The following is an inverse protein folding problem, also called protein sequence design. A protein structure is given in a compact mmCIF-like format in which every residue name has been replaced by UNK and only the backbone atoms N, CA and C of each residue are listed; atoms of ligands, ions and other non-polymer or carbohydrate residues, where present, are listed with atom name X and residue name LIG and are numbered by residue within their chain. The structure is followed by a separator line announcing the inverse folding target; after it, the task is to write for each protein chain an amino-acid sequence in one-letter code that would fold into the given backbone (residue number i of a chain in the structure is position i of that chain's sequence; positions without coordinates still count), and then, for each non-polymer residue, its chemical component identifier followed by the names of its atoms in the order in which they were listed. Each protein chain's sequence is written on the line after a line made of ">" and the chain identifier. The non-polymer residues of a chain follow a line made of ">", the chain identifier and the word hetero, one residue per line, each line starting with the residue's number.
data_IF_606329904749
#
_entry.id   IF_606329904749
#
_cell.length_a   1.000
_cell.length_b   1.000
_cell.length_c   1.000
_cell.angle_alpha   90.00
_cell.angle_beta   90.00
_cell.angle_gamma   90.00
#
_symmetry.space_group_name_H-M   'P 1'
#
loop_
_entity.id
_entity.type
_entity.pdbx_description
1 polymer ?
#
# COMPACT_ATOMS: atom_id res chain seq x y z
N UNK A 1 -16.47 12.16 12.85
CA UNK A 1 -17.25 10.83 13.02
C UNK A 1 -16.37 9.92 14.00
N UNK A 2 -16.68 8.78 14.34
CA UNK A 2 -15.88 7.94 15.11
C UNK A 2 -16.28 6.62 14.85
N UNK A 3 -15.04 5.88 14.99
CA UNK A 3 -15.91 4.43 15.29
C UNK A 3 -15.00 3.80 16.30
N UNK A 4 -15.47 2.69 16.93
CA UNK A 4 -15.45 1.61 17.60
C UNK A 4 -14.53 0.37 17.18
N UNK A 5 -13.55 -0.45 17.95
CA UNK A 5 -13.02 -1.55 17.70
C UNK A 5 -13.45 -2.49 18.28
N UNK A 6 -13.25 -3.54 17.90
CA UNK A 6 -13.51 -4.56 18.75
C UNK A 6 -12.91 -5.11 20.08
N UNK A 7 -11.75 -4.66 20.43
CA UNK A 7 -10.84 -3.91 21.10
C UNK A 7 -11.44 -3.11 22.33
N UNK A 8 -12.42 -2.11 21.85
CA UNK A 8 -13.17 -1.10 22.44
C UNK A 8 -12.43 -0.12 22.46
N UNK A 9 -11.10 0.23 21.30
CA UNK A 9 -10.55 1.22 21.52
C UNK A 9 -12.09 2.26 20.33
N UNK A 10 -11.60 3.36 20.65
CA UNK A 10 -12.58 4.20 19.93
C UNK A 10 -11.48 4.98 19.13
N UNK A 11 -11.83 5.76 17.33
CA UNK A 11 -11.04 6.45 16.74
C UNK A 11 -11.72 7.56 15.82
N UNK A 12 -11.16 8.65 15.73
CA UNK A 12 -11.94 9.95 15.05
C UNK A 12 -11.46 9.77 13.87
N UNK A 13 -12.27 10.01 12.53
CA UNK A 13 -12.15 10.27 11.72
C UNK A 13 -11.66 11.33 11.51
N UNK A 14 -10.59 12.07 10.23
CA UNK A 14 -9.77 11.24 9.75
C UNK A 14 -8.74 10.54 10.51
N UNK A 15 -8.06 9.34 10.54
CA UNK A 15 -7.03 9.10 11.24
C UNK A 15 -5.69 9.45 10.27
N UNK A 16 -4.84 9.98 11.39
CA UNK A 16 -3.75 10.76 11.30
C UNK A 16 -2.71 10.12 11.08
N UNK A 17 -1.39 10.02 10.50
CA UNK A 17 -0.07 9.56 10.18
C UNK A 17 0.65 10.16 9.72
N UNK A 18 1.55 10.73 10.90
CA UNK A 18 2.78 11.83 10.84
C UNK A 18 4.02 11.22 10.59
N UNK A 19 5.15 12.06 10.17
CA UNK A 19 6.31 11.50 10.03
C UNK A 19 6.71 10.36 9.04
N UNK A 20 5.34 9.77 8.29
CA UNK A 20 5.52 8.91 7.02
C UNK A 20 6.29 8.90 6.06
N UNK A 21 7.59 8.14 6.31
CA UNK A 21 8.51 7.56 5.28
C UNK A 21 8.29 6.29 4.47
N UNK A 22 7.96 6.46 2.95
CA UNK A 22 7.63 5.70 2.14
C UNK A 22 8.64 5.52 0.93
N UNK A 23 8.71 4.27 0.48
CA UNK A 23 9.51 3.78 -0.84
C UNK A 23 8.78 2.83 -1.85
N UNK A 24 8.14 2.72 -2.78
CA UNK A 24 7.39 2.57 -3.92
C UNK A 24 8.14 2.19 -4.84
N UNK A 25 7.85 1.17 -5.33
CA UNK A 25 8.49 0.03 -6.55
C UNK A 25 7.23 -0.43 -7.40
N UNK A 26 7.05 -0.33 -8.39
CA UNK A 26 6.33 -0.49 -9.75
C UNK A 26 6.97 -1.66 -10.61
N UNK A 27 6.30 -2.24 -11.16
CA UNK A 27 6.15 -3.48 -11.66
C UNK A 27 4.90 -3.60 -13.09
N UNK A 28 5.61 -3.61 -14.24
CA UNK A 28 4.49 -3.59 -15.13
C UNK A 28 3.77 -5.47 -15.19
N UNK A 29 2.54 -6.24 -15.16
CA UNK A 29 2.10 -6.95 -14.98
C UNK A 29 0.84 -6.75 -15.88
N UNK A 30 0.39 -8.36 -16.30
CA UNK A 30 -0.80 -8.75 -17.11
C UNK A 30 -1.86 -8.03 -16.66
N UNK A 31 -3.00 -7.32 -17.16
CA UNK A 31 -4.30 -7.39 -16.80
C UNK A 31 -5.11 -8.14 -16.38
N UNK A 32 -4.94 -9.25 -17.27
CA UNK A 32 -5.49 -10.24 -17.50
C UNK A 32 -5.47 -11.67 -15.90
N UNK A 33 -3.60 -10.86 -15.43
CA UNK A 33 -3.43 -11.49 -14.15
C UNK A 33 -3.82 -11.22 -13.06
N UNK A 34 -3.82 -9.73 -13.28
CA UNK A 34 -4.76 -9.27 -11.98
C UNK A 34 -6.03 -9.05 -11.97
N UNK A 35 -6.38 -9.20 -12.91
CA UNK A 35 -8.30 -9.20 -12.97
C UNK A 35 -8.85 -10.50 -12.06
N UNK A 36 -7.88 -11.67 -12.45
CA UNK A 36 -8.15 -12.67 -11.37
C UNK A 36 -7.93 -12.73 -10.17
N UNK A 37 -7.24 -11.52 -9.03
CA UNK A 37 -7.09 -11.54 -7.76
C UNK A 37 -7.70 -10.18 -7.59
N UNK A 38 -8.44 -9.87 -8.40
CA UNK A 38 -9.15 -8.51 -7.50
C UNK A 38 -10.87 -8.91 -7.42
N UNK A 39 -11.35 -8.41 -6.43
CA UNK A 39 -12.80 -8.31 -6.00
C UNK A 39 -13.58 -8.25 -7.35
N UNK A 40 -14.43 -9.08 -8.16
CA UNK A 40 -15.16 -8.61 -8.52
C UNK A 40 -15.65 -6.84 -8.99
N UNK A 41 -16.15 -6.27 -8.72
CA UNK A 41 -16.32 -5.10 -8.73
C UNK A 41 -15.24 -4.14 -8.96
N UNK A 42 -13.50 -4.31 -8.97
CA UNK A 42 -12.95 -3.50 -9.12
C UNK A 42 -12.50 -3.98 -10.53
N UNK A 43 -11.56 -2.88 -11.17
CA UNK A 43 -10.97 -3.61 -12.58
C UNK A 43 -9.69 -2.83 -12.79
N UNK A 44 -8.29 -4.08 -12.79
CA UNK A 44 -7.21 -3.58 -13.43
C UNK A 44 -6.75 -1.60 -13.88
N UNK A 45 -6.52 -1.08 -13.77
CA UNK A 45 -5.99 0.23 -14.03
C UNK A 45 -5.32 -0.01 -15.97
N UNK A 46 -5.79 0.51 -16.79
CA UNK A 46 -5.27 -0.23 -17.96
C UNK A 46 -4.09 0.75 -18.38
N UNK A 47 -3.20 -0.15 -18.11
CA UNK A 47 -1.64 1.15 -18.68
C UNK A 47 -1.55 0.78 -20.39
N UNK A 48 -2.22 0.40 -21.29
CA UNK A 48 -2.13 0.11 -22.58
C UNK A 48 -1.59 -0.96 -22.97
N UNK A 49 -2.13 -1.56 -23.95
CA UNK A 49 -1.58 -2.56 -24.40
C UNK A 49 -1.66 -4.34 -23.53
N UNK A 50 -2.87 -4.30 -22.55
CA UNK A 50 -2.96 -5.34 -21.86
C UNK A 50 -2.11 -5.14 -20.75
N UNK A 51 -1.45 -4.51 -20.81
CA UNK A 51 -0.72 -4.19 -19.08
C UNK A 51 -1.70 -3.44 -17.85
N UNK A 52 -1.14 -4.37 -16.82
CA UNK A 52 -1.66 -3.05 -15.56
C UNK A 52 -0.34 -2.40 -14.93
N UNK A 53 -0.19 -1.81 -13.38
CA UNK A 53 0.48 -1.96 -13.18
C UNK A 53 0.41 -2.72 -11.08
N UNK A 54 1.66 -3.55 -10.66
CA UNK A 54 1.29 -3.53 -9.77
C UNK A 54 2.53 -2.81 -8.63
N UNK A 55 2.64 -3.09 -7.34
CA UNK A 55 3.30 -2.10 -6.69
C UNK A 55 4.00 -3.00 -5.11
N UNK A 56 5.18 -2.82 -4.95
CA UNK A 56 5.54 -3.07 -3.80
C UNK A 56 5.34 -1.82 -2.87
N UNK A 57 5.43 -1.78 -1.60
CA UNK A 57 5.16 -0.34 -0.97
C UNK A 57 6.20 -0.27 0.18
N UNK A 58 6.82 -0.22 0.92
CA UNK A 58 7.72 -0.06 2.25
C UNK A 58 7.08 1.07 2.50
N UNK A 59 6.84 1.33 4.45
CA UNK A 59 6.14 2.61 4.62
C UNK A 59 6.98 2.46 6.21
N UNK A 60 7.53 3.38 6.37
CA UNK A 60 7.13 3.46 8.17
C UNK A 60 6.91 4.52 9.00
N UNK A 61 6.01 3.80 9.80
CA UNK A 61 5.15 5.77 10.53
C UNK A 61 5.93 5.62 11.82
N UNK A 62 6.05 7.09 12.24
CA UNK A 62 7.15 7.15 13.57
C UNK A 62 5.68 8.19 14.57
N UNK A 63 4.48 8.27 14.15
CA UNK A 63 3.62 8.84 14.91
C UNK A 63 2.26 8.75 14.28
N UNK A 64 1.40 8.00 14.85
CA UNK A 64 0.03 7.97 14.45
C UNK A 64 -1.46 8.05 15.65
N UNK A 65 -2.05 8.14 15.86
CA UNK A 65 -3.37 7.21 16.28
C UNK A 65 -3.28 6.46 16.83
N UNK A 66 -2.24 5.48 16.49
CA UNK A 66 -2.09 3.90 16.79
C UNK A 66 -0.91 3.89 17.01
N UNK A 67 0.17 4.97 17.15
CA UNK A 67 1.79 4.51 17.79
C UNK A 67 2.77 4.25 15.76
N UNK A 68 3.41 3.72 16.13
CA UNK A 68 4.61 3.88 15.40
C UNK A 68 4.48 2.32 14.77
N UNK A 69 4.70 2.27 13.70
CA UNK A 69 4.76 0.92 12.89
C UNK A 69 5.43 1.13 11.44
N UNK A 70 6.00 -0.19 11.13
CA UNK A 70 6.38 -0.22 10.09
C UNK A 70 5.41 -1.59 9.14
N UNK A 71 5.21 -0.88 7.96
CA UNK A 71 4.40 -1.87 6.74
C UNK A 71 4.61 -1.96 5.52
N UNK A 72 4.39 -3.18 4.82
CA UNK A 72 4.77 -3.62 3.48
C UNK A 72 3.16 -3.29 2.79
N UNK A 73 3.14 -2.57 1.58
CA UNK A 73 1.70 -2.78 0.93
C UNK A 73 1.94 -3.19 0.07
N UNK A 74 1.58 -4.53 -0.76
CA UNK A 74 1.36 -5.08 -1.81
C UNK A 74 0.45 -5.13 -2.56
N UNK A 75 0.23 -4.47 -3.77
CA UNK A 75 -1.29 -4.67 -4.66
C UNK A 75 -1.05 -4.19 -5.95
N UNK A 76 -2.01 -3.72 -6.31
CA UNK A 76 -2.32 -3.18 -7.71
C UNK A 76 -2.94 -1.54 -8.02
N UNK A 77 -2.35 -1.30 -9.41
CA UNK A 77 -3.14 -0.08 -9.61
C UNK A 77 -4.93 -0.32 -10.27
N UNK A 78 -6.19 0.15 -9.76
CA UNK A 78 -7.16 -0.22 -10.47
C UNK A 78 -8.22 0.88 -10.32
N UNK A 79 -8.88 0.88 -11.36
CA UNK A 79 -9.94 1.77 -11.43
C UNK A 79 -11.37 1.33 -10.77
N UNK A 80 -10.96 2.48 -9.72
CA UNK A 80 -11.82 2.39 -8.45
C UNK A 80 -13.77 2.49 -9.06
N UNK A 81 -14.91 1.76 -8.34
CA UNK A 81 -15.79 1.50 -8.61
C UNK A 81 -16.52 3.10 -8.98
N UNK A 82 -16.77 3.53 -7.93
CA UNK A 82 -17.87 4.98 -8.17
C UNK A 82 -17.42 6.07 -8.86
N UNK A 83 -15.88 6.65 -8.63
CA UNK A 83 -15.84 7.71 -9.46
C UNK A 83 -14.77 7.54 -10.75
N UNK A 84 -14.71 6.20 -10.72
CA UNK A 84 -13.44 5.92 -12.50
C UNK A 84 -12.51 6.13 -12.34
N UNK A 85 -12.13 6.22 -11.45
CA UNK A 85 -10.42 6.95 -11.13
C UNK A 85 -9.36 5.93 -10.73
N UNK A 86 -8.20 6.42 -11.49
CA UNK A 86 -7.42 5.27 -11.00
C UNK A 86 -7.43 5.54 -9.05
N UNK A 87 -7.23 4.14 -8.62
CA UNK A 87 -6.83 3.93 -7.22
C UNK A 87 -5.64 2.77 -6.59
N UNK A 88 -5.68 2.32 -5.68
CA UNK A 88 -5.07 1.26 -5.16
C UNK A 88 -5.04 0.11 -4.09
N UNK A 89 -5.85 -1.05 -4.61
CA UNK A 89 -5.80 -2.17 -3.92
C UNK A 89 -4.76 -2.79 -3.75
N UNK A 90 -5.33 -3.16 -2.43
CA UNK A 90 -4.23 -3.99 -1.54
C UNK A 90 -4.53 -4.95 -1.13
N UNK A 91 -3.42 -6.01 -2.13
CA UNK A 91 -3.79 -7.47 -2.13
C UNK A 91 -3.55 -8.40 -0.81
N UNK A 92 -2.52 -7.49 0.00
CA UNK A 92 -1.76 -8.07 1.10
C UNK A 92 -0.99 -6.75 1.81
N UNK A 93 -1.12 -6.58 3.31
CA UNK A 93 -0.58 -5.45 4.24
C UNK A 93 0.52 -6.15 5.26
N UNK A 94 1.27 -7.04 4.89
CA UNK A 94 2.31 -6.68 5.97
C UNK A 94 2.38 -5.64 6.81
N UNK A 95 2.28 -6.08 8.31
CA UNK A 95 2.61 -4.93 9.49
C UNK A 95 2.75 -5.58 10.43
N UNK A 96 3.85 -4.58 11.45
CA UNK A 96 4.73 -5.05 12.15
C UNK A 96 3.69 -4.89 13.98
N UNK A 97 2.76 -3.96 13.47
CA UNK A 97 1.82 -4.09 15.41
C UNK A 97 0.32 -4.49 14.79
N UNK A 98 -0.33 -5.03 16.13
CA UNK A 98 -1.16 -5.54 16.20
C UNK A 98 -2.49 -4.51 16.04
N UNK A 99 -2.12 -3.52 16.74
CA UNK A 99 -3.30 -2.10 16.78
C UNK A 99 -2.94 -1.66 15.00
N UNK A 100 -2.51 -1.66 14.22
CA UNK A 100 -2.42 -1.59 13.17
C UNK A 100 -3.15 -2.22 12.27
N UNK A 101 -2.88 -2.97 12.69
CA UNK A 101 -3.46 -4.61 12.29
C UNK A 101 -5.43 -5.28 12.26
N UNK A 102 -5.55 -4.42 13.57
CA UNK A 102 -6.83 -4.57 13.71
C UNK A 102 -7.42 -3.46 12.93
N UNK A 103 -7.07 -2.31 13.19
CA UNK A 103 -7.85 -1.25 12.80
C UNK A 103 -7.92 -1.18 11.20
N UNK A 104 -6.97 -1.92 10.75
CA UNK A 104 -6.74 -1.60 9.17
C UNK A 104 -7.42 -2.59 8.47
N UNK A 105 -8.52 -4.12 9.12
CA UNK A 105 -8.81 -4.87 9.02
C UNK A 105 -10.59 -4.17 9.39
N UNK A 106 -10.51 -3.28 10.27
CA UNK A 106 -12.04 -3.24 11.00
C UNK A 106 -12.45 -2.33 10.18
N UNK A 107 -11.26 -1.33 9.76
CA UNK A 107 -12.34 0.20 9.65
C UNK A 107 -12.31 -0.04 7.74
N UNK A 108 -11.60 -0.73 7.36
CA UNK A 108 -10.85 -0.63 6.30
C UNK A 108 -11.06 -1.90 4.95
N UNK A 109 -11.30 -2.70 5.67
CA UNK A 109 -11.53 -4.30 4.99
C UNK A 109 -9.89 -4.48 4.07
N UNK A 110 -9.04 -3.99 4.88
CA UNK A 110 -7.51 -4.00 4.34
C UNK A 110 -7.20 -5.74 4.97
N UNK A 111 -6.78 -6.54 4.30
CA UNK A 111 -6.13 -7.55 4.38
C UNK A 111 -4.76 -7.40 5.10
N UNK A 112 -4.35 -7.71 6.51
CA UNK A 112 -3.67 -7.26 7.03
C UNK A 112 -2.98 -8.04 7.81
N UNK A 113 -1.61 -9.00 7.70
CA UNK A 113 -0.88 -10.07 8.36
C UNK A 113 0.11 -9.36 9.12
N UNK A 114 0.27 -9.76 10.64
CA UNK A 114 1.56 -9.63 11.35
C UNK A 114 3.28 -10.03 10.82
N UNK A 115 3.90 -9.49 10.62
CA UNK A 115 5.54 -9.67 10.25
C UNK A 115 6.34 -8.75 10.68
N UNK A 116 7.63 -9.58 10.89
CA UNK A 116 8.54 -8.76 10.53
C UNK A 116 9.25 -8.23 9.52
N UNK A 117 9.39 -6.52 9.92
CA UNK A 117 10.07 -5.83 8.75
C UNK A 117 11.10 -5.48 9.28
N UNK A 118 12.18 -5.40 8.54
CA UNK A 118 13.72 -4.59 9.35
C UNK A 118 14.20 -3.74 7.66
N UNK A 119 14.30 -2.67 8.35
CA UNK A 119 14.81 -1.45 7.46
C UNK A 119 16.33 -0.64 7.63
N UNK A 120 17.32 -1.08 7.12
CA UNK A 120 18.54 -0.50 7.33
C UNK A 120 18.76 0.67 6.05
N UNK A 121 18.79 1.90 6.87
CA UNK A 121 19.30 2.93 5.92
C UNK A 121 20.50 3.83 6.05
N UNK A 122 20.80 4.32 5.38
CA UNK A 122 22.19 4.96 5.45
C UNK A 122 22.28 6.84 4.54
N UNK A 123 22.83 7.20 4.25
CA UNK A 123 22.60 8.88 3.95
C UNK A 123 22.87 8.41 1.97
N UNK A 124 22.94 6.89 1.65
CA UNK A 124 23.35 6.91 0.46
C UNK A 124 22.02 5.93 -0.15
N UNK A 125 21.74 4.80 0.77
CA UNK A 125 20.75 4.10 0.31
C UNK A 125 20.06 2.95 1.87
N UNK A 126 19.10 3.00 1.06
CA UNK A 126 18.02 1.84 2.27
C UNK A 126 17.64 0.26 1.86
N UNK A 127 17.68 -0.49 2.40
CA UNK A 127 17.30 -1.48 2.61
C UNK A 127 16.37 -2.50 3.00
N UNK A 128 14.82 -2.29 2.98
CA UNK A 128 14.31 -3.12 3.81
C UNK A 128 13.69 -4.53 3.30
N UNK A 129 13.90 -4.98 4.48
CA UNK A 129 13.33 -6.68 4.35
C UNK A 129 12.30 -7.01 4.87
N UNK A 130 11.35 -7.80 4.51
CA UNK A 130 9.74 -8.61 4.72
C UNK A 130 10.14 -10.25 5.43
N UNK A 131 10.07 -10.63 6.20
CA UNK A 131 9.43 -11.65 6.76
C UNK A 131 8.07 -11.93 7.54
N UNK A 132 7.71 -13.20 7.04
CA UNK A 132 6.48 -14.11 7.49
C UNK A 132 6.33 -15.01 7.77
N UNK A 133 6.15 -15.57 9.22
CA UNK A 133 6.05 -17.07 10.01
C UNK A 133 7.47 -17.39 9.72
N UNK A 134 8.29 -16.61 10.22
CA UNK A 134 10.06 -16.46 9.83
C UNK A 134 10.14 -16.78 8.93
N UNK A 135 9.99 -16.79 7.75
CA UNK A 135 10.32 -17.04 6.13
C UNK A 135 10.93 -16.00 5.69
N UNK A 136 11.56 -15.92 4.68
CA UNK A 136 12.09 -14.64 3.93
C UNK A 136 11.15 -14.42 3.09
N UNK A 137 10.33 -13.00 3.00
CA UNK A 137 9.49 -12.94 1.53
C UNK A 137 9.95 -12.35 0.64
N UNK A 138 10.66 -10.79 0.73
CA UNK A 138 11.58 -9.89 -0.26
C UNK A 138 12.33 -9.26 0.21
N UNK A 139 12.96 -8.51 -0.02
CA UNK A 139 13.77 -7.50 0.14
C UNK A 139 13.72 -6.36 -0.85
N UNK A 140 14.22 -5.30 -0.61
CA UNK A 140 13.77 -3.82 -1.28
C UNK A 140 15.26 -3.35 -1.32
N UNK A 141 15.98 -3.01 -2.15
CA UNK A 141 17.51 -2.34 -2.03
C UNK A 141 17.74 -0.95 -2.96
N UNK A 142 17.38 0.20 -2.55
CA UNK A 142 17.32 1.14 -3.49
C UNK A 142 18.34 2.50 -2.69
N UNK A 143 18.71 3.23 -3.77
CA UNK A 143 19.52 4.87 -2.99
C UNK A 143 18.47 5.52 -2.57
N UNK A 144 18.88 6.74 -1.91
CA UNK A 144 18.06 7.50 -1.37
C UNK A 144 17.94 9.05 -1.92
N UNK A 145 16.62 9.19 -2.28
CA UNK A 145 16.93 10.42 -3.50
C UNK A 145 15.60 11.22 -2.45
N UNK A 146 15.79 12.59 -2.71
CA UNK A 146 14.79 13.25 -2.58
C UNK A 146 14.54 14.88 -3.23
N UNK A 147 13.58 14.66 -3.61
CA UNK A 147 12.96 16.03 -4.22
C UNK A 147 11.89 17.25 -4.17
N UNK A 148 11.08 17.66 -4.78
CA UNK A 148 9.94 19.11 -4.91
C UNK A 148 8.94 18.06 -3.65
N UNK A 149 8.33 18.87 -3.08
CA UNK A 149 7.42 18.50 -2.18
C UNK A 149 6.03 18.27 -3.15
N UNK A 150 5.21 17.19 -2.90
CA UNK A 150 4.14 17.18 -4.00
C UNK A 150 2.53 16.54 -2.97
N UNK A 151 1.93 16.75 -3.10
CA UNK A 151 0.41 16.78 -2.63
C UNK A 151 -0.13 15.38 -3.45
N UNK A 152 -0.98 14.43 -2.92
CA UNK A 152 -1.62 13.47 -3.21
C UNK A 152 -2.88 12.90 -2.36
N UNK A 153 -3.82 13.24 -3.49
CA UNK A 153 -5.23 12.44 -3.19
C UNK A 153 -5.55 11.52 -4.05
N UNK A 154 -5.90 9.86 -3.23
CA UNK A 154 -6.37 9.33 -3.94
C UNK A 154 -7.06 8.37 -3.22
N UNK A 155 -7.55 7.43 -4.27
CA UNK A 155 -8.40 6.27 -3.51
C UNK A 155 -7.64 5.04 -3.05
N UNK A 156 -8.01 4.29 -1.76
CA UNK A 156 -7.58 2.93 -1.61
C UNK A 156 -8.55 2.21 -1.62
N UNK A 157 -8.62 0.93 -2.24
CA UNK A 157 -9.68 -0.05 -2.12
C UNK A 157 -8.86 -1.62 -1.44
N UNK A 158 -9.69 -2.34 -0.55
CA UNK A 158 -9.33 -3.01 -0.24
C UNK A 158 -11.14 -4.43 -0.33
N UNK A 159 -10.61 -5.72 0.54
CA UNK A 159 -12.25 -6.40 0.74
C UNK A 159 -11.27 -7.81 -0.18
N UNK A 160 -11.76 -8.82 0.39
CA UNK A 160 -11.86 -10.26 -0.51
C UNK A 160 -13.14 -10.51 -0.95
N UNK A 161 -14.33 -9.59 -0.53
CA UNK A 161 -15.82 -9.97 -0.81
C UNK A 161 -15.98 -9.74 -1.97
N UNK A 162 -17.41 -10.09 -2.62
CA UNK A 162 -17.51 -9.79 -3.98
C UNK A 162 -17.59 -8.17 -4.28
N UNK A 163 -17.51 -7.73 -3.19
CA UNK A 163 -17.22 -6.00 -3.08
C UNK A 163 -16.44 -5.11 -2.49
N UNK A 164 -15.89 -4.46 -3.04
CA UNK A 164 -14.49 -3.66 -3.11
C UNK A 164 -14.85 -2.82 -1.77
N UNK A 165 -14.54 -2.73 -0.21
CA UNK A 165 -14.79 -1.36 0.31
C UNK A 165 -13.35 -0.53 -0.47
N UNK A 166 -13.88 1.28 -0.78
CA UNK A 166 -13.34 2.43 -0.88
C UNK A 166 -13.01 3.48 0.14
N UNK A 167 -11.66 4.10 0.09
CA UNK A 167 -11.64 4.71 1.18
C UNK A 167 -10.77 6.08 0.61
N UNK A 168 -11.14 6.75 0.57
CA UNK A 168 -9.98 7.78 0.59
C UNK A 168 -9.14 8.45 1.24
N UNK A 169 -7.91 8.31 0.73
CA UNK A 169 -6.17 8.81 0.92
C UNK A 169 -6.11 10.02 0.45
N UNK A 170 -5.61 10.94 1.47
CA UNK A 170 -4.85 12.02 1.40
C UNK A 170 -3.14 12.53 1.69
N UNK A 171 -2.46 12.80 0.77
CA UNK A 171 -1.30 12.87 1.22
C UNK A 171 -0.18 14.18 1.07
N UNK A 172 0.08 15.01 1.92
CA UNK A 172 1.54 15.43 1.78
C UNK A 172 2.77 15.45 2.06
N UNK A 173 3.60 15.31 1.05
CA UNK A 173 5.20 14.75 1.35
C UNK A 173 5.96 16.26 0.84
N UNK A 174 6.23 16.53 1.87
CA UNK A 174 7.43 17.62 1.98
C UNK A 174 8.59 17.62 1.15
N UNK A 175 8.88 16.11 0.93
CA UNK A 175 10.34 15.62 -0.07
C UNK A 175 9.55 14.20 -1.18
N UNK A 176 9.52 14.68 -2.09
CA UNK A 176 8.90 13.51 -3.14
C UNK A 176 9.88 13.41 -4.34
N UNK A 177 10.65 12.26 -4.76
CA UNK A 177 10.93 11.93 -5.65
C UNK A 177 10.67 10.90 -6.51
N UNK A 178 11.06 10.57 -8.05
CA UNK A 178 9.80 9.94 -8.80
C UNK A 178 10.73 9.87 -9.90
N UNK A 179 11.45 8.57 -9.85
CA UNK A 179 12.77 7.58 -11.04
C UNK A 179 11.96 6.67 -11.88
N UNK A 180 11.86 7.09 -13.11
CA UNK A 180 11.02 5.99 -14.42
C UNK A 180 12.24 4.73 -14.63
N UNK A 181 12.23 4.33 -14.54
CA UNK A 181 13.12 2.77 -15.42
C UNK A 181 14.41 3.44 -14.05
N UNK A 182 14.34 3.07 -13.30
CA UNK A 182 14.80 3.47 -11.63
C UNK A 182 16.60 1.95 -12.58
N UNK A 183 17.85 2.42 -12.78
CA UNK A 183 18.88 1.42 -12.73
C UNK A 183 19.53 0.92 -11.25
N UNK A 184 19.21 0.79 -10.16
CA UNK A 184 20.11 0.90 -9.37
C UNK A 184 18.85 0.77 -8.06
N UNK A 185 17.99 0.03 -8.52
CA UNK A 185 17.07 -0.43 -8.00
C UNK A 185 16.99 -2.25 -7.75
N UNK A 186 17.24 -2.60 -6.78
CA UNK A 186 16.39 -3.76 -6.99
C UNK A 186 15.59 -5.06 -5.47
N UNK A 187 14.82 -5.66 -6.08
CA UNK A 187 13.99 -6.76 -5.18
C UNK A 187 14.43 -7.75 -5.37
N UNK A 188 14.42 -8.55 -4.35
CA UNK A 188 14.86 -10.14 -4.08
C UNK A 188 13.36 -11.00 -3.18
N UNK A 189 13.48 -12.06 -4.10
CA UNK A 189 12.59 -13.04 -3.74
C UNK A 189 12.93 -14.15 -2.71
N UNK A 190 12.09 -14.44 -1.50
CA UNK A 190 12.27 -15.37 -1.06
C UNK A 190 11.71 -16.58 -1.90
N UNK A 191 11.56 -17.79 -0.90
CA UNK A 191 10.75 -18.79 -1.10
C UNK A 191 9.43 -19.01 -0.47
N UNK A 192 8.63 -18.01 0.00
CA UNK A 192 7.55 -18.34 0.76
C UNK A 192 6.59 -18.12 -0.10
N UNK A 193 5.56 -18.97 -0.22
CA UNK A 193 4.53 -19.26 -1.33
C UNK A 193 3.97 -17.58 -1.56
N UNK A 194 3.67 -16.13 -1.17
CA UNK A 194 3.69 -14.82 -1.10
C UNK A 194 5.00 -14.21 -2.22
N UNK A 195 6.01 -14.79 -1.78
CA UNK A 195 7.51 -14.08 -2.65
C UNK A 195 6.75 -15.24 -3.92
N UNK A 196 6.51 -16.59 -4.89
CA UNK A 196 5.87 -17.06 -5.49
C UNK A 196 4.98 -16.50 -6.76
N UNK A 197 4.05 -16.17 -5.95
CA UNK A 197 2.49 -15.44 -6.29
C UNK A 197 3.16 -14.00 -6.65
N UNK A 198 3.91 -12.76 -5.95
CA UNK A 198 4.52 -11.93 -6.24
C UNK A 198 5.28 -11.86 -7.43
N UNK A 199 5.94 -12.48 -7.82
CA UNK A 199 7.31 -12.69 -8.52
C UNK A 199 7.07 -13.20 -10.22
N UNK A 200 6.06 -14.27 -10.05
CA UNK A 200 5.13 -14.94 -11.22
C UNK A 200 4.23 -14.00 -11.62
N UNK A 201 4.07 -12.88 -10.91
CA UNK A 201 3.20 -12.16 -12.18
C UNK A 201 4.08 -10.78 -12.95
N UNK A 202 5.16 -10.98 -12.11
CA UNK A 202 5.98 -9.71 -12.60
C UNK A 202 6.32 -10.00 -14.32
N UNK A 203 6.31 -8.98 -15.09
CA UNK A 203 6.81 -9.35 -17.00
C UNK A 203 8.28 -8.62 -17.19
N UNK A 204 9.28 -9.69 -16.24
CA UNK A 204 10.68 -9.82 -15.89
C UNK A 204 11.01 -8.92 -14.72
N UNK A 205 12.48 -8.67 -14.53
CA UNK A 205 12.98 -8.27 -13.38
C UNK A 205 13.21 -6.65 -13.20
N UNK A 206 12.56 -6.08 -14.09
CA UNK A 206 12.96 -4.21 -14.10
C UNK A 206 11.78 -3.29 -13.40
N UNK A 207 12.43 -2.61 -12.58
CA UNK A 207 11.68 -1.71 -11.78
C UNK A 207 11.52 -0.77 -13.14
N UNK A 208 9.94 -0.57 -12.92
CA UNK A 208 8.90 0.59 -14.48
C UNK A 208 9.56 1.57 -13.35
N UNK A 209 8.93 1.87 -12.40
CA UNK A 209 9.06 3.28 -11.49
C UNK A 209 9.43 2.94 -10.07
N UNK A 210 10.02 3.89 -9.11
CA UNK A 210 10.60 3.92 -8.03
C UNK A 210 9.99 5.56 -7.31
N UNK A 211 9.81 5.76 -6.52
CA UNK A 211 9.04 7.06 -5.80
C UNK A 211 9.35 6.36 -4.52
N UNK A 212 10.27 7.86 -4.01
CA UNK A 212 10.21 8.20 -2.20
C UNK A 212 9.94 9.14 -2.09
N UNK A 213 8.92 9.21 -0.88
CA UNK A 213 8.64 10.13 -0.39
C UNK A 213 8.60 10.37 1.59
N UNK A 214 9.26 11.19 1.70
CA UNK A 214 9.76 11.53 3.26
C UNK A 214 8.95 12.60 4.15
N UNK A 215 8.86 11.89 5.11
CA UNK A 215 7.91 13.33 6.09
C UNK A 215 6.91 13.35 5.87
N UNK A 216 5.95 12.85 5.80
CA UNK A 216 4.68 12.60 4.71
C UNK A 216 4.16 12.36 6.20
N UNK A 217 2.56 13.73 5.66
CA UNK A 217 1.67 13.36 6.53
C UNK A 217 0.12 12.64 5.57
N UNK A 218 -0.21 11.67 6.55
CA UNK A 218 -1.13 11.13 5.61
C UNK A 218 -2.48 11.34 6.60
N UNK A 219 -3.34 11.32 5.91
CA UNK A 219 -5.10 10.91 6.21
C UNK A 219 -5.84 10.19 5.42
N UNK A 220 -6.56 9.31 6.41
CA UNK A 220 -7.48 8.03 5.73
C UNK A 220 -9.04 8.29 6.18
N UNK A 221 -9.69 9.04 5.33
CA UNK A 221 -11.18 9.07 5.76
C UNK A 221 -11.80 7.65 6.36
N UNK A 222 -13.00 7.82 6.37
CA UNK A 222 -13.83 6.34 6.55
C UNK A 222 -14.34 6.02 5.30
N UNK A 223 -14.34 4.54 4.98
CA UNK A 223 -14.88 4.01 3.65
C UNK A 223 -15.95 4.86 3.06
N UNK A 224 -16.17 4.84 1.63
CA UNK A 224 -17.14 5.28 1.22
C UNK A 224 -18.52 4.63 1.10
N UNK A 225 -18.34 3.69 0.77
CA UNK A 225 -19.33 2.78 1.42
C UNK A 225 -20.29 2.38 2.65
N UNK A 226 -19.39 2.71 3.55
CA UNK A 226 -20.71 3.65 5.18
C UNK A 226 -21.07 4.71 5.07
N UNK A 227 -20.69 5.58 3.84
CA UNK A 227 -21.57 6.80 3.90
C UNK A 227 -22.44 6.62 2.90
N UNK A 228 -22.71 5.81 1.93
CA UNK A 228 -24.11 5.50 0.96
C UNK A 228 -24.60 4.57 1.82
N UNK A 229 -24.49 4.19 2.85
CA UNK A 229 -25.58 3.03 3.46
C UNK A 229 -26.17 4.33 5.04
N UNK A 230 -26.00 5.67 5.18
CA UNK A 230 -26.85 6.47 6.10
C UNK A 230 -27.69 5.98 5.95
N UNK A 231 -28.76 5.49 6.41
CA UNK A 231 -30.58 5.44 5.96
C UNK A 231 -30.62 7.23 6.47
N UNK A 232 -31.02 7.53 5.03
CA UNK A 232 -31.92 8.88 5.00
C UNK A 232 -33.37 9.03 6.27
N UNK A 233 -32.80 9.80 7.38
CA UNK A 233 -33.93 10.33 8.38
C UNK A 233 -35.00 10.88 7.38
#
# INVERSE_FOLDING_TARGET
>A
MKATLSNGRSVAYPIRFDGVDQTILSFDVRASDVARLLPRDLRPLDCGYGLSEMFVHWQTTRTSDLGSFDEMLIGFLVEEPYYRSAGAYFLVNPVTSAEARTLGMELWGIHKVLARIDCQRDAARMRSTLALDDEFVLAMNVPVISGAPCDFNTFACAGEGPRSTVFRYRQRAPRCAVIERPVDVSIEFGRHPLSTTISGLLLGSSVKRYIMRQDCRILIGPTLNSLLVAPGN
#
